data_IF_616917927300
#
_entry.id   IF_616917927300
#
_cell.length_a   1.000
_cell.length_b   1.000
_cell.length_c   1.000
_cell.angle_alpha   90.00
_cell.angle_beta   90.00
_cell.angle_gamma   90.00
#
_symmetry.space_group_name_H-M   'P 1'
#
loop_
_entity.id
_entity.type
_entity.pdbx_description
1 polymer ?
#
# COMPACT_ATOMS: atom_id res chain seq x y z
N UNK A 1 -9.49 -16.23 11.23
CA UNK A 1 -8.41 -16.04 9.57
C UNK A 1 -9.31 -15.89 8.82
N UNK A 2 -8.78 -15.20 7.76
CA UNK A 2 -8.77 -14.80 6.24
C UNK A 2 -7.76 -15.42 5.54
N UNK A 3 -8.04 -16.41 4.57
CA UNK A 3 -7.54 -16.85 3.38
C UNK A 3 -8.05 -16.09 1.89
N UNK A 4 -6.94 -15.60 1.60
CA UNK A 4 -6.97 -14.91 0.24
C UNK A 4 -6.05 -15.41 -0.73
N UNK A 5 -6.59 -15.36 -1.81
CA UNK A 5 -5.90 -16.27 -3.09
C UNK A 5 -4.55 -15.68 -3.09
N UNK A 6 -4.54 -14.13 -3.77
CA UNK A 6 -3.07 -13.36 -3.67
C UNK A 6 -3.58 -12.17 -3.27
N UNK A 7 -2.30 -11.24 -2.90
CA UNK A 7 -2.63 -9.72 -2.44
C UNK A 7 -3.40 -8.94 -3.83
N UNK A 8 -3.16 -9.14 -4.57
CA UNK A 8 -4.16 -8.44 -5.85
C UNK A 8 -6.01 -8.51 -5.51
N UNK A 9 -6.02 -9.69 -5.07
CA UNK A 9 -7.56 -10.10 -4.41
C UNK A 9 -7.60 -9.01 -3.53
N UNK A 10 -6.64 -8.95 -2.51
CA UNK A 10 -7.30 -8.40 -1.18
C UNK A 10 -7.16 -6.62 -1.53
N UNK A 11 -6.61 -5.87 -2.41
CA UNK A 11 -6.44 -4.52 -2.47
C UNK A 11 -6.21 -3.90 -3.60
N UNK A 12 -6.43 -2.88 -4.47
CA UNK A 12 -5.85 -2.32 -5.32
C UNK A 12 -4.51 -1.73 -5.53
N UNK A 13 -4.27 -1.43 -4.26
CA UNK A 13 -2.62 -0.93 -4.32
C UNK A 13 -1.68 -1.34 -2.76
N UNK A 14 -0.34 -1.34 -2.86
CA UNK A 14 0.24 -2.23 -1.72
C UNK A 14 -0.40 -1.14 -0.32
N UNK A 15 -0.53 -0.02 -0.66
CA UNK A 15 -0.86 0.64 0.87
C UNK A 15 -2.55 0.54 1.59
N UNK A 16 -3.40 0.24 0.67
CA UNK A 16 -4.47 -0.08 1.20
C UNK A 16 -3.88 -1.72 1.62
N UNK A 17 -3.73 -2.28 0.85
CA UNK A 17 -3.16 -4.07 1.32
C UNK A 17 -2.72 -3.58 3.17
N UNK A 18 -1.78 -3.12 2.94
CA UNK A 18 -0.95 -3.01 4.07
C UNK A 18 -1.66 -2.33 5.36
N UNK A 19 -2.58 -1.48 4.67
CA UNK A 19 -3.82 -0.69 5.73
C UNK A 19 -5.08 -1.81 6.42
N UNK A 20 -5.05 -2.65 5.14
CA UNK A 20 -6.36 -3.78 5.43
C UNK A 20 -5.87 -4.87 6.43
N UNK A 21 -4.34 -5.38 6.29
CA UNK A 21 -4.06 -6.41 7.03
C UNK A 21 -3.93 -5.74 8.27
N UNK A 22 -3.17 -4.71 8.35
CA UNK A 22 -3.46 -4.21 9.52
C UNK A 22 -4.06 -3.51 10.74
N UNK A 23 -6.03 -3.26 9.78
CA UNK A 23 -6.98 -3.50 10.41
C UNK A 23 -7.28 -4.22 10.99
N UNK A 24 -6.70 -5.80 10.27
CA UNK A 24 -7.48 -7.08 10.67
C UNK A 24 -6.76 -7.31 11.80
N UNK A 25 -5.36 -7.25 11.66
CA UNK A 25 -4.28 -8.20 12.69
C UNK A 25 -4.64 -7.36 14.06
N UNK A 26 -4.88 -6.08 13.90
CA UNK A 26 -5.52 -5.41 15.36
C UNK A 26 -6.41 -5.83 15.48
N UNK A 27 -7.84 -6.55 14.90
CA UNK A 27 -8.80 -7.26 15.95
C UNK A 27 -8.62 -9.11 15.94
N UNK A 28 -7.42 -9.10 15.94
CA UNK A 28 -7.13 -10.62 16.07
C UNK A 28 -7.18 -11.72 14.33
N UNK A 29 -7.44 -10.91 14.11
CA UNK A 29 -7.61 -11.66 12.57
C UNK A 29 -5.88 -12.20 11.83
N UNK A 30 -5.74 -13.37 11.91
CA UNK A 30 -4.77 -13.74 10.99
C UNK A 30 -5.53 -13.41 9.28
N UNK A 31 -4.56 -13.26 8.38
CA UNK A 31 -4.64 -12.54 7.03
C UNK A 31 -3.50 -13.47 6.14
N UNK A 32 -4.00 -14.70 5.04
CA UNK A 32 -3.20 -15.89 4.61
C UNK A 32 -3.15 -15.63 3.22
N UNK A 33 -2.58 -15.36 2.16
CA UNK A 33 -2.52 -14.97 0.94
C UNK A 33 -1.95 -16.58 0.36
N UNK A 34 -2.46 -17.17 -0.54
CA UNK A 34 -2.18 -18.60 -0.57
C UNK A 34 -1.25 -18.50 -1.87
N UNK A 35 -1.20 -17.80 -2.96
CA UNK A 35 -0.55 -17.47 -4.02
C UNK A 35 1.23 -16.99 -3.36
N UNK A 36 1.49 -16.19 -2.67
CA UNK A 36 2.68 -15.53 -2.04
C UNK A 36 3.14 -16.28 -0.91
N UNK A 37 2.40 -17.43 -0.65
CA UNK A 37 2.82 -18.66 0.31
C UNK A 37 3.04 -17.67 2.02
N UNK A 38 2.35 -16.66 2.34
CA UNK A 38 2.48 -15.83 3.58
C UNK A 38 1.59 -14.98 4.04
N UNK A 39 1.65 -15.19 5.20
CA UNK A 39 0.89 -15.01 6.58
C UNK A 39 0.84 -14.05 7.44
N UNK A 40 0.25 -13.39 7.77
CA UNK A 40 0.11 -12.25 8.67
C UNK A 40 -0.62 -12.26 9.76
N UNK A 41 -0.41 -12.44 11.13
CA UNK A 41 -0.84 -12.46 12.21
C UNK A 41 -0.52 -11.55 13.47
N UNK A 42 -1.24 -10.85 14.00
CA UNK A 42 -1.00 -9.96 15.06
C UNK A 42 -0.37 -11.04 16.34
N UNK A 43 0.95 -10.69 17.07
CA UNK A 43 1.42 -11.78 17.50
C UNK A 43 2.26 -12.89 17.11
N UNK A 44 2.26 -12.87 15.15
CA UNK A 44 3.58 -13.83 14.87
C UNK A 44 5.02 -13.31 15.41
N UNK A 45 5.13 -14.29 15.90
CA UNK A 45 6.65 -14.38 16.32
C UNK A 45 7.60 -14.69 15.07
N UNK A 46 6.54 -14.73 13.63
CA UNK A 46 7.70 -15.12 12.54
C UNK A 46 8.28 -13.93 12.25
N UNK A 47 9.55 -13.80 12.25
CA UNK A 47 10.45 -12.50 11.75
C UNK A 47 10.65 -12.82 10.16
N UNK A 48 10.61 -13.48 9.44
CA UNK A 48 10.22 -12.99 8.20
C UNK A 48 9.48 -12.42 7.20
N UNK A 49 7.81 -12.52 7.92
CA UNK A 49 6.75 -12.05 7.68
C UNK A 49 7.05 -10.70 8.42
N UNK A 50 7.33 -10.54 9.26
CA UNK A 50 7.36 -9.39 9.86
C UNK A 50 8.76 -8.23 9.10
N UNK A 51 9.66 -8.68 8.65
CA UNK A 51 10.36 -8.35 7.98
C UNK A 51 9.92 -8.31 6.16
N UNK A 52 9.44 -9.00 5.99
CA UNK A 52 8.54 -8.63 4.16
C UNK A 52 7.53 -7.74 4.56
N UNK A 53 6.72 -7.61 5.21
CA UNK A 53 5.34 -6.30 5.95
C UNK A 53 6.54 -4.96 5.61
N UNK A 54 7.42 -4.94 7.00
CA UNK A 54 8.41 -3.79 6.41
C UNK A 54 9.05 -3.27 4.95
N UNK A 55 9.38 -4.08 4.36
CA UNK A 55 9.99 -4.30 3.09
C UNK A 55 8.88 -3.68 2.26
N UNK A 56 7.90 -4.31 2.21
CA UNK A 56 6.47 -3.87 1.31
C UNK A 56 6.10 -2.35 1.88
N UNK A 57 5.87 -2.18 2.85
CA UNK A 57 5.58 -0.75 3.21
C UNK A 57 6.36 0.14 2.98
N UNK A 58 8.07 -0.03 2.93
CA UNK A 58 8.62 1.30 2.42
C UNK A 58 8.50 0.96 1.55
N UNK A 59 8.49 -0.10 0.48
CA UNK A 59 8.10 0.00 -0.90
C UNK A 59 7.02 0.95 -1.28
N UNK A 60 5.53 1.07 -0.86
CA UNK A 60 4.47 1.92 -1.05
C UNK A 60 4.50 2.97 -0.73
N UNK A 61 5.65 3.34 0.24
CA UNK A 61 6.04 4.61 0.17
C UNK A 61 6.99 5.11 -0.03
N UNK A 62 7.66 4.79 -0.87
CA UNK A 62 8.61 5.33 -2.08
C UNK A 62 8.34 5.22 -3.29
N UNK A 63 7.19 4.31 -3.80
CA UNK A 63 6.10 4.37 -4.97
C UNK A 63 5.01 5.75 -4.69
N UNK A 64 4.45 6.25 -3.80
CA UNK A 64 4.14 7.02 -3.17
C UNK A 64 4.92 8.71 -3.41
N UNK A 65 6.07 8.51 -2.75
CA UNK A 65 6.69 9.83 -2.71
C UNK A 65 7.66 10.14 -4.27
N UNK A 66 7.10 9.22 -5.29
CA UNK A 66 7.81 9.41 -6.91
C UNK A 66 6.51 9.54 -7.50
N UNK A 67 5.34 9.33 -6.97
CA UNK A 67 3.72 9.38 -7.86
C UNK A 67 3.91 10.98 -7.64
N UNK A 68 3.75 11.19 -6.15
CA UNK A 68 4.02 12.73 -5.78
C UNK A 68 4.83 14.00 -6.46
N UNK A 69 6.45 13.39 -6.58
CA UNK A 69 7.23 14.31 -7.12
C UNK A 69 7.16 14.26 -8.97
N UNK A 70 6.29 13.21 -9.61
CA UNK A 70 6.15 13.58 -10.84
C UNK A 70 4.69 14.38 -11.28
N UNK A 71 3.83 14.05 -10.02
CA UNK A 71 2.86 14.88 -9.95
C UNK A 71 3.67 16.70 -9.87
N UNK A 72 3.90 17.04 -8.97
CA UNK A 72 4.37 17.86 -8.82
C UNK A 72 5.03 18.68 -10.10
N UNK A 73 5.94 17.97 -10.57
CA UNK A 73 6.86 18.68 -11.54
C UNK A 73 6.31 18.96 -12.94
N UNK A 74 4.75 17.85 -12.92
CA UNK A 74 4.06 18.14 -14.50
C UNK A 74 2.97 19.59 -13.96
N UNK A 75 2.80 19.58 -12.71
CA UNK A 75 1.70 20.89 -11.85
C UNK A 75 2.85 22.00 -12.73
N UNK A 76 4.16 22.12 -11.93
CA UNK A 76 5.22 23.47 -12.14
C UNK A 76 5.12 23.34 -13.91
N UNK A 77 5.15 22.68 -14.55
CA UNK A 77 5.18 22.86 -16.18
C UNK A 77 3.46 23.44 -16.80
N UNK A 78 2.77 22.57 -15.82
CA UNK A 78 1.62 23.33 -16.78
C UNK A 78 1.19 24.67 -16.20
N UNK A 79 1.77 25.03 -15.18
CA UNK A 79 1.31 26.39 -14.38
C UNK A 79 2.50 27.33 -15.49
N UNK A 80 3.44 26.57 -15.96
CA UNK A 80 4.68 27.66 -17.03
C UNK A 80 3.65 27.93 -17.76
N UNK A 81 3.12 27.02 -18.27
CA UNK A 81 2.66 26.91 -19.61
C UNK A 81 0.97 27.58 -19.77
N UNK A 82 0.96 28.41 -18.95
CA UNK A 82 -0.44 29.06 -18.35
C UNK A 82 -2.16 28.15 -18.28
N UNK A 83 -1.72 26.48 -18.50
CA UNK A 83 -2.95 25.81 -18.41
C UNK A 83 -3.16 25.07 -17.27
N UNK A 84 -2.52 25.19 -16.43
CA UNK A 84 -3.06 24.51 -14.74
C UNK A 84 -4.50 25.11 -14.69
N UNK A 85 -5.15 24.23 -14.61
CA UNK A 85 -6.64 24.45 -14.01
C UNK A 85 -6.70 23.59 -12.80
N UNK A 86 -6.50 24.21 -11.41
CA UNK A 86 -6.87 23.49 -10.53
C UNK A 86 -8.27 23.01 -10.42
N UNK A 87 -7.96 21.94 -9.95
CA UNK A 87 -9.86 21.15 -10.26
C UNK A 87 -9.90 22.41 -9.29
N UNK A 88 -11.88 22.30 -9.42
CA UNK A 88 -12.81 22.60 -8.39
C UNK A 88 -12.69 21.44 -7.30
N UNK A 89 -12.70 22.03 -6.56
CA UNK A 89 -13.03 21.51 -4.96
C UNK A 89 -14.09 20.03 -5.36
N UNK A 90 -13.63 18.65 -4.71
CA UNK A 90 -14.50 17.64 -4.61
C UNK A 90 -15.22 18.04 -3.10
#
# INVERSE_FOLDING_TARGET
>A
MLIVHSMDRLARNIEDMLRLVGEMNNKGVLVQFVKENMSFAAGSEDPCSTLMFTMLSAFAQFERSLIKERQRQGIVLAKAEGVYKAGSPL
#
